data_IF_338828439888
#
_entry.id   IF_338828439888
#
_cell.length_a   1.000
_cell.length_b   1.000
_cell.length_c   1.000
_cell.angle_alpha   90.00
_cell.angle_beta   90.00
_cell.angle_gamma   90.00
#
_symmetry.space_group_name_H-M   'P 1'
#
loop_
_entity.id
_entity.type
_entity.pdbx_description
1 polymer ?
#
# COMPACT_ATOMS: atom_id res chain seq x y z
N UNK A 1 8.38 -9.45 6.49
CA UNK A 1 7.89 -7.88 6.55
C UNK A 1 7.53 -7.55 7.85
N UNK A 2 6.33 -8.04 8.18
CA UNK A 2 6.07 -7.84 9.52
C UNK A 2 6.64 -7.75 10.90
N UNK A 3 7.44 -8.68 11.17
CA UNK A 3 8.42 -9.06 11.77
C UNK A 3 9.57 -8.22 11.93
N UNK A 4 10.13 -7.42 10.65
CA UNK A 4 11.18 -6.57 10.52
C UNK A 4 10.58 -4.98 11.05
N UNK A 5 9.25 -4.75 10.59
CA UNK A 5 8.40 -3.37 11.24
C UNK A 5 8.31 -3.68 12.13
N UNK A 6 8.25 -4.24 13.10
CA UNK A 6 7.75 -4.43 14.57
C UNK A 6 9.23 -4.61 15.31
N UNK A 7 10.12 -4.95 14.51
CA UNK A 7 11.52 -4.62 14.89
C UNK A 7 12.09 -3.44 15.00
N UNK A 8 11.84 -2.39 14.10
CA UNK A 8 11.98 -1.28 13.53
C UNK A 8 10.79 -0.36 14.39
N UNK A 9 10.70 -1.19 15.73
CA UNK A 9 9.38 -0.30 16.58
C UNK A 9 8.11 0.07 16.09
N UNK A 10 7.29 -0.50 15.08
CA UNK A 10 6.10 -0.25 14.63
C UNK A 10 4.95 -0.54 15.09
N UNK A 11 3.91 -0.40 15.35
CA UNK A 11 2.72 -1.42 15.68
C UNK A 11 2.01 -1.29 14.44
N UNK A 12 1.84 -3.05 14.45
CA UNK A 12 1.39 -3.31 13.30
C UNK A 12 -0.12 -3.91 13.63
N UNK A 13 -1.11 -3.25 12.07
CA UNK A 13 -2.30 -3.64 12.43
C UNK A 13 -2.57 -4.71 10.97
N UNK A 14 -2.95 -5.75 11.32
CA UNK A 14 -3.00 -6.74 9.93
C UNK A 14 -4.25 -6.97 9.78
N UNK A 15 -5.39 -7.14 8.73
CA UNK A 15 -6.93 -7.58 8.75
C UNK A 15 -6.99 -8.83 7.33
N UNK A 16 -7.99 -8.91 7.16
CA UNK A 16 -8.30 -9.85 6.07
C UNK A 16 -9.87 -9.21 5.50
N UNK A 17 -9.61 -8.78 4.64
CA UNK A 17 -10.86 -8.44 3.32
C UNK A 17 -12.05 -8.91 3.95
N UNK A 18 -13.00 -8.69 3.44
CA UNK A 18 -14.47 -9.38 3.27
C UNK A 18 -14.60 -10.86 2.58
N UNK A 19 -14.69 -11.68 3.06
CA UNK A 19 -14.77 -12.81 2.02
C UNK A 19 -13.46 -14.05 2.70
N UNK A 20 -12.88 -13.12 3.53
CA UNK A 20 -10.82 -14.03 3.17
C UNK A 20 -11.09 -14.10 5.05
N UNK A 21 -10.77 -15.84 5.22
CA UNK A 21 -10.67 -16.13 6.11
C UNK A 21 -11.99 -16.28 7.23
N UNK A 22 -11.76 -15.72 8.17
CA UNK A 22 -13.17 -15.42 9.46
C UNK A 22 -13.59 -13.92 9.22
N UNK A 23 -13.16 -12.82 8.44
CA UNK A 23 -14.10 -12.28 7.60
C UNK A 23 -15.08 -12.15 7.26
N UNK A 24 -16.57 -11.90 7.65
CA UNK A 24 -17.55 -11.57 6.76
C UNK A 24 -17.54 -11.12 5.33
N UNK A 25 -18.88 -11.52 4.66
CA UNK A 25 -19.08 -11.17 3.44
C UNK A 25 -18.88 -11.31 2.11
N UNK A 26 -18.92 -10.80 1.35
CA UNK A 26 -18.20 -11.32 -0.30
C UNK A 26 -17.42 -10.22 -1.03
N UNK A 27 -16.42 -11.10 -1.54
CA UNK A 27 -15.49 -10.32 -2.56
C UNK A 27 -15.82 -9.49 -3.99
N UNK A 28 -15.52 -7.88 -3.49
CA UNK A 28 -16.55 -6.52 -4.61
C UNK A 28 -15.61 -6.49 -4.88
N UNK A 29 -14.07 -6.71 -5.87
CA UNK A 29 -13.32 -6.49 -6.67
C UNK A 29 -12.86 -4.93 -6.33
N UNK A 30 -12.26 -4.70 -4.92
CA UNK A 30 -11.92 -3.27 -4.59
C UNK A 30 -12.94 -2.40 -4.17
N UNK A 31 -14.19 -2.55 -4.30
CA UNK A 31 -15.05 -1.61 -4.07
C UNK A 31 -15.70 -1.31 -2.53
N UNK A 32 -15.99 -2.86 -2.19
CA UNK A 32 -16.42 -2.65 -0.52
C UNK A 32 -14.93 -2.91 0.12
N UNK A 33 -14.21 -3.12 -0.57
CA UNK A 33 -13.00 -3.71 0.44
C UNK A 33 -12.19 -2.25 0.90
N UNK A 34 -12.70 -1.02 -0.30
CA UNK A 34 -12.64 0.09 0.50
C UNK A 34 -12.55 0.44 1.61
N UNK A 35 -14.25 0.19 2.17
CA UNK A 35 -14.82 0.38 3.27
C UNK A 35 -14.00 -0.68 4.77
N UNK A 36 -13.65 -1.69 4.17
CA UNK A 36 -12.74 -2.62 5.13
C UNK A 36 -11.22 -1.70 5.66
N UNK A 37 -10.72 -1.29 4.28
CA UNK A 37 -9.61 -0.52 4.62
C UNK A 37 -9.89 1.12 5.16
N UNK A 38 -11.02 1.80 5.30
CA UNK A 38 -11.59 2.75 6.09
C UNK A 38 -11.74 1.86 7.46
N UNK A 39 -12.36 1.19 7.73
CA UNK A 39 -12.62 0.91 9.12
C UNK A 39 -11.03 -0.05 9.63
N UNK A 40 -10.48 -0.36 9.26
CA UNK A 40 -8.87 -0.52 9.67
C UNK A 40 -8.49 0.69 10.27
N UNK A 41 -8.21 1.26 9.20
CA UNK A 41 -8.12 3.08 9.45
C UNK A 41 -8.11 4.03 10.55
N UNK A 42 -10.02 3.92 10.57
CA UNK A 42 -10.45 3.73 12.12
C UNK A 42 -10.66 3.56 13.37
N UNK A 43 -10.02 1.96 12.84
CA UNK A 43 -10.10 1.34 14.34
C UNK A 43 -8.48 1.82 14.90
N UNK A 44 -7.52 1.56 14.25
CA UNK A 44 -6.11 2.19 14.44
C UNK A 44 -6.04 3.78 15.48
N UNK A 45 -6.75 4.41 14.05
CA UNK A 45 -6.83 5.76 14.84
C UNK A 45 -7.82 6.10 16.75
N UNK A 46 -8.99 5.28 16.58
CA UNK A 46 -9.36 5.15 18.01
C UNK A 46 -8.68 4.39 18.99
N UNK A 47 -8.05 2.99 18.52
CA UNK A 47 -7.35 2.55 19.71
C UNK A 47 -5.63 3.16 20.32
N UNK A 48 -5.44 3.86 18.83
CA UNK A 48 -3.92 4.25 19.12
C UNK A 48 -4.24 6.24 18.61
N UNK A 49 -4.50 6.90 19.17
CA UNK A 49 -4.95 8.44 18.95
C UNK A 49 -3.70 9.12 18.29
N UNK A 50 -2.48 8.91 19.61
CA UNK A 50 -1.87 10.02 19.51
C UNK A 50 -0.65 9.59 18.76
N UNK A 51 -0.52 8.59 18.07
CA UNK A 51 0.64 7.76 17.17
C UNK A 51 0.56 8.15 15.56
N UNK A 52 1.45 8.57 15.15
CA UNK A 52 1.45 8.50 13.75
C UNK A 52 1.00 7.01 12.83
N UNK A 53 -0.13 6.86 11.66
CA UNK A 53 -0.71 5.90 11.02
C UNK A 53 0.51 6.37 9.57
N UNK A 54 0.32 5.27 8.99
CA UNK A 54 0.38 4.65 7.55
C UNK A 54 -0.26 3.34 7.21
N UNK A 55 -0.33 3.80 5.59
CA UNK A 55 -1.05 2.34 5.12
C UNK A 55 0.23 2.21 3.97
N UNK A 56 0.50 0.66 4.06
CA UNK A 56 0.96 -0.44 3.80
C UNK A 56 -0.12 -1.68 2.96
N UNK A 57 0.15 -1.62 1.57
CA UNK A 57 -0.44 -2.62 0.74
C UNK A 57 0.25 -3.15 -0.14
N UNK A 58 -0.17 -4.53 -0.80
CA UNK A 58 0.53 -5.13 -1.97
C UNK A 58 -0.74 -5.60 -2.96
N UNK A 59 -0.03 -5.53 -4.12
CA UNK A 59 -1.08 -5.97 -4.67
C UNK A 59 -2.19 -5.17 -5.22
N UNK A 60 -2.94 -6.38 -5.29
CA UNK A 60 -4.95 -5.76 -4.78
C UNK A 60 -5.02 -4.87 -3.54
N UNK A 61 -3.94 -5.22 -2.30
CA UNK A 61 -4.13 -4.59 -1.08
C UNK A 61 -3.83 -3.19 -1.49
N UNK A 62 -2.56 -2.81 -2.09
CA UNK A 62 -2.06 -1.30 -2.70
C UNK A 62 -2.97 -0.99 -3.52
N UNK A 63 -3.52 -1.10 -4.63
CA UNK A 63 -4.68 -0.87 -5.18
C UNK A 63 -5.70 -0.32 -4.76
N UNK A 64 -6.62 -0.68 -3.61
CA UNK A 64 -7.65 -1.01 -3.09
C UNK A 64 -7.29 -0.20 -2.17
N UNK A 65 -6.09 0.28 -1.44
CA UNK A 65 -5.91 1.29 -0.48
C UNK A 65 -5.69 2.41 -0.70
N UNK A 66 -5.29 2.46 -2.23
CA UNK A 66 -4.65 4.16 -3.08
C UNK A 66 -6.04 3.94 -3.17
N UNK A 67 -6.85 3.62 -4.05
CA UNK A 67 -8.49 3.97 -3.87
C UNK A 67 -9.04 4.45 -2.52
N UNK A 68 -9.05 3.83 -1.58
CA UNK A 68 -9.82 4.57 -0.58
C UNK A 68 -8.66 5.47 -0.36
N UNK A 69 -7.72 5.87 -0.35
CA UNK A 69 -7.20 7.57 -0.36
C UNK A 69 -8.05 8.44 -0.77
N UNK A 70 -8.16 7.99 -2.70
CA UNK A 70 -9.20 9.09 -3.26
C UNK A 70 -9.95 8.85 -2.91
N UNK A 71 -10.65 7.89 -2.27
CA UNK A 71 -12.48 7.94 -2.08
C UNK A 71 -12.81 9.13 -0.64
N UNK A 72 -12.10 8.53 0.36
CA UNK A 72 -11.82 8.90 1.42
C UNK A 72 -10.77 10.67 1.74
N UNK A 73 -10.22 10.86 0.87
CA UNK A 73 -9.25 12.08 0.59
C UNK A 73 -8.18 11.97 1.80
N UNK A 74 -7.82 11.29 1.90
CA UNK A 74 -6.75 10.27 2.86
C UNK A 74 -5.00 10.48 2.90
N UNK A 75 -4.71 12.03 3.60
CA UNK A 75 -3.26 12.19 3.24
C UNK A 75 -2.49 11.39 4.03
N UNK A 76 -3.04 10.19 4.35
CA UNK A 76 -1.62 9.37 5.00
C UNK A 76 -0.68 8.87 4.69
N UNK A 77 0.62 8.76 5.24
CA UNK A 77 1.72 8.07 4.16
C UNK A 77 1.25 6.98 3.62
N UNK A 78 1.52 6.29 2.85
CA UNK A 78 1.00 5.14 1.89
C UNK A 78 2.20 4.57 0.93
N UNK A 79 2.16 3.10 0.84
CA UNK A 79 3.44 2.53 0.04
C UNK A 79 2.62 1.66 -0.19
N UNK A 80 2.95 1.44 -1.64
CA UNK A 80 2.41 0.76 -2.68
C UNK A 80 3.42 -1.00 -3.06
N UNK A 81 3.43 -1.66 -2.54
CA UNK A 81 4.34 -3.03 -3.19
C UNK A 81 3.64 -3.61 -4.13
N UNK A 82 3.66 -3.26 -5.53
CA UNK A 82 3.71 -4.03 -6.83
C UNK A 82 2.29 -3.98 -6.85
N UNK A 83 1.74 -2.38 -6.96
CA UNK A 83 0.08 -2.04 -7.00
C UNK A 83 0.41 -2.11 -8.91
N UNK A 84 -0.73 -3.29 -9.22
CA UNK A 84 -1.20 -3.24 -10.54
C UNK A 84 -1.84 -2.07 -10.91
N UNK A 85 -1.05 -1.04 -12.38
CA UNK A 85 -2.05 -0.01 -12.45
C UNK A 85 -2.72 -0.18 -13.31
N UNK A 86 -3.48 -1.05 -14.12
CA UNK A 86 -4.47 -1.83 -14.74
C UNK A 86 -4.72 -3.15 -14.57
N UNK A 87 -5.91 -3.68 -14.02
CA UNK A 87 -5.92 -5.17 -14.26
C UNK A 87 -7.47 -5.11 -13.84
N UNK A 88 -7.73 -6.25 -14.73
CA UNK A 88 -9.33 -7.04 -14.49
C UNK A 88 -8.98 -7.93 -12.69
N UNK A 89 -8.32 -7.72 -12.02
CA UNK A 89 -8.31 -8.50 -10.91
C UNK A 89 -8.27 -7.41 -9.64
N UNK A 90 -7.53 -6.11 -10.12
CA UNK A 90 -7.55 -5.48 -8.78
C UNK A 90 -8.18 -3.95 -9.65
N UNK A 91 -8.95 -3.49 -8.65
CA UNK A 91 -9.37 -2.22 -9.00
C UNK A 91 -8.08 -0.90 -9.54
N UNK A 92 -8.58 -0.60 -10.35
CA UNK A 92 -7.78 0.20 -11.28
C UNK A 92 -7.01 1.97 -10.69
N UNK A 93 -5.67 1.95 -10.63
CA UNK A 93 -5.38 3.04 -9.63
C UNK A 93 -6.10 4.34 -10.24
N UNK A 94 -6.19 5.20 -9.10
CA UNK A 94 -6.99 6.66 -9.36
C UNK A 94 -5.72 7.49 -10.28
N UNK A 95 -6.53 8.37 -10.51
CA UNK A 95 -5.98 9.50 -11.44
C UNK A 95 -5.22 10.72 -10.40
N UNK A 96 -3.93 11.34 -10.69
CA UNK A 96 -3.27 12.62 -9.66
C UNK A 96 -4.12 13.09 -9.61
N UNK A 97 -5.62 13.91 -10.08
CA UNK A 97 -6.38 14.22 -9.48
C UNK A 97 -7.33 13.71 -8.52
N UNK A 98 -7.58 12.89 -8.41
CA UNK A 98 -8.43 11.81 -7.45
C UNK A 98 -7.47 11.86 -5.74
N UNK A 99 -6.36 12.35 -5.88
CA UNK A 99 -5.89 11.92 -4.52
C UNK A 99 -5.61 13.28 -4.28
N UNK A 100 -5.84 13.19 -2.85
CA UNK A 100 -5.20 14.35 -1.57
C UNK A 100 -3.86 14.53 -1.72
N UNK A 101 -2.66 15.67 -1.49
CA UNK A 101 -1.49 15.42 -1.18
C UNK A 101 -1.41 14.71 -0.32
N UNK A 102 -0.45 13.54 -0.26
CA UNK A 102 0.71 12.32 0.82
C UNK A 102 1.52 12.11 0.34
N UNK A 103 2.33 11.73 1.21
CA UNK A 103 3.69 10.74 0.99
C UNK A 103 3.88 9.59 0.77
N UNK A 104 3.84 9.41 -0.43
CA UNK A 104 3.55 8.12 -1.24
C UNK A 104 5.10 7.60 -1.95
N UNK A 105 5.04 5.86 -2.03
CA UNK A 105 6.13 5.27 -2.47
C UNK A 105 5.71 3.71 -3.35
N UNK A 106 6.16 4.05 -4.05
CA UNK A 106 6.21 2.43 -4.95
C UNK A 106 6.97 1.49 -4.78
N UNK A 107 7.03 0.06 -4.62
CA UNK A 107 7.79 -0.87 -4.76
C UNK A 107 7.78 -1.70 -5.87
N UNK A 108 8.76 -2.28 -6.47
CA UNK A 108 8.35 -2.92 -8.16
C UNK A 108 9.49 -4.06 -8.19
N UNK A 109 9.12 -5.42 -8.60
CA UNK A 109 10.32 -6.08 -9.15
C UNK A 109 10.53 -5.91 -10.17
N UNK A 110 12.02 -6.53 -10.82
CA UNK A 110 12.09 -5.90 -12.07
C UNK A 110 11.66 -7.00 -12.90
N UNK A 111 11.53 -8.14 -12.46
CA UNK A 111 10.62 -9.47 -12.94
C UNK A 111 9.33 -9.67 -12.49
N UNK A 112 8.95 -8.87 -12.20
CA UNK A 112 6.98 -8.42 -12.27
C UNK A 112 6.52 -9.16 -13.12
N UNK A 113 5.77 -10.47 -12.69
CA UNK A 113 5.05 -11.01 -14.07
C UNK A 113 3.28 -10.50 -14.34
N UNK A 114 3.26 -9.51 -13.49
CA UNK A 114 1.77 -8.80 -13.44
C UNK A 114 2.07 -7.32 -13.25
N UNK A 115 3.18 -6.38 -12.74
CA UNK A 115 3.50 -4.86 -13.04
C UNK A 115 4.20 -4.74 -13.65
N UNK A 116 3.99 -3.84 -14.86
CA UNK A 116 5.19 -3.69 -15.40
C UNK A 116 5.87 -2.29 -14.89
N UNK A 117 7.51 -2.74 -15.04
CA UNK A 117 8.05 -1.70 -14.22
C UNK A 117 7.86 -0.05 -15.01
N UNK A 118 7.96 0.06 -15.96
CA UNK A 118 7.69 1.20 -16.75
C UNK A 118 6.35 1.76 -16.32
N UNK A 119 5.31 1.60 -16.72
CA UNK A 119 4.11 1.70 -16.31
C UNK A 119 3.85 2.44 -15.19
N UNK A 120 4.76 0.96 -13.87
CA UNK A 120 4.22 1.79 -12.56
C UNK A 120 5.16 3.38 -12.46
N UNK A 121 6.22 3.00 -13.00
CA UNK A 121 7.18 4.21 -12.96
C UNK A 121 6.43 5.23 -13.63
N UNK A 122 6.23 5.36 -14.49
CA UNK A 122 5.52 6.23 -15.25
C UNK A 122 4.43 7.31 -13.92
N UNK A 123 3.73 6.45 -13.40
CA UNK A 123 2.38 6.41 -12.86
C UNK A 123 2.83 7.24 -11.31
N UNK A 124 3.97 6.66 -10.85
CA UNK A 124 4.60 6.95 -9.81
C UNK A 124 5.01 8.75 -10.07
N UNK A 125 5.47 8.80 -11.02
CA UNK A 125 6.18 10.24 -11.65
C UNK A 125 5.14 11.02 -11.98
N UNK A 126 3.69 10.26 -11.95
CA UNK A 126 2.60 11.59 -12.19
C UNK A 126 2.12 11.94 -11.03
N UNK A 127 2.54 10.92 -9.86
CA UNK A 127 2.02 11.66 -8.15
C UNK A 127 2.95 12.19 -7.73
N UNK A 128 4.36 12.32 -8.35
CA UNK A 128 5.51 13.16 -7.50
C UNK A 128 5.87 11.91 -6.57
N UNK A 129 5.45 10.91 -6.57
CA UNK A 129 6.09 9.75 -5.45
C UNK A 129 7.26 8.79 -5.72
N UNK A 130 7.71 8.25 -4.45
CA UNK A 130 9.04 7.82 -4.91
C UNK A 130 8.40 6.45 -5.17
N UNK A 131 9.73 6.29 -6.32
CA UNK A 131 9.49 4.12 -6.96
C UNK A 131 11.03 3.63 -6.40
N UNK A 132 10.83 2.44 -5.99
CA UNK A 132 12.25 1.51 -5.99
C UNK A 132 11.91 0.17 -6.90
N UNK A 133 12.59 -0.15 -7.52
CA UNK A 133 12.68 -1.43 -8.34
C UNK A 133 13.94 -2.01 -7.77
N UNK A 134 13.00 -3.45 -7.59
CA UNK A 134 14.03 -4.27 -6.68
C UNK A 134 14.68 -5.43 -7.74
N UNK A 135 16.11 -5.02 -8.49
CA UNK A 135 16.87 -5.92 -9.19
C UNK A 135 16.30 -7.51 -8.75
N UNK A 136 16.38 -8.31 -9.89
CA UNK A 136 16.19 -9.85 -9.55
C UNK A 136 15.21 -10.35 -9.06
N UNK A 137 14.06 -9.18 -8.68
CA UNK A 137 12.32 -9.75 -7.62
C UNK A 137 11.88 -9.72 -8.54
N UNK A 138 10.65 -10.46 -8.58
CA UNK A 138 9.18 -11.27 -9.02
C UNK A 138 8.43 -10.30 -8.23
N UNK A 139 6.94 -10.70 -8.38
CA UNK A 139 5.47 -9.89 -8.21
C UNK A 139 5.93 -10.50 -6.73
N UNK A 140 6.42 -11.87 -5.75
CA UNK A 140 6.11 -12.10 -4.79
C UNK A 140 7.62 -12.12 -3.84
N UNK A 141 8.32 -11.27 -4.47
CA UNK A 141 9.72 -10.95 -3.80
C UNK A 141 10.69 -12.11 -2.58
N UNK A 142 10.10 -13.55 -3.24
CA UNK A 142 10.68 -14.84 -2.44
C UNK A 142 12.29 -14.19 -1.84
N UNK A 143 12.32 -14.66 -0.78
CA UNK A 143 13.77 -14.44 -0.40
C UNK A 143 14.14 -12.74 0.55
N UNK A 144 13.42 -11.71 -0.33
CA UNK A 144 13.53 -10.01 -0.47
C UNK A 144 12.95 -9.43 0.53
N UNK A 145 11.41 -9.62 1.34
CA UNK A 145 10.96 -9.62 2.42
C UNK A 145 11.93 -8.42 3.47
N UNK A 146 12.94 -8.84 3.84
CA UNK A 146 13.69 -8.16 4.23
C UNK A 146 13.75 -6.39 3.79
N UNK A 147 14.75 -6.62 2.60
CA UNK A 147 14.56 -5.14 1.45
C UNK A 147 13.27 -4.96 1.17
N UNK A 148 12.59 -5.51 0.85
CA UNK A 148 10.89 -4.32 0.99
C UNK A 148 10.95 -3.84 2.32
N UNK A 149 10.95 -5.16 3.40
CA UNK A 149 10.56 -4.07 4.67
C UNK A 149 11.56 -2.38 5.20
N UNK A 150 12.67 -2.40 4.37
CA UNK A 150 13.71 -1.54 4.64
C UNK A 150 13.16 -0.39 3.37
N UNK A 151 12.38 -0.52 2.64
CA UNK A 151 12.15 0.46 1.85
C UNK A 151 10.72 1.25 2.52
N UNK A 152 10.03 0.05 2.76
CA UNK A 152 8.34 0.64 3.78
C UNK A 152 9.36 1.71 4.91
N UNK A 153 9.90 0.83 5.86
CA UNK A 153 10.51 1.59 6.84
C UNK A 153 10.76 2.82 6.74
N UNK A 154 12.15 3.21 5.77
CA UNK A 154 12.14 4.39 5.33
C UNK A 154 11.46 5.56 4.75
N UNK A 155 10.00 4.63 4.19
CA UNK A 155 8.85 5.86 3.58
C UNK A 155 7.99 6.04 4.73
N UNK A 156 8.09 5.18 5.81
CA UNK A 156 7.13 5.68 6.99
C UNK A 156 7.63 6.57 7.92
N UNK A 157 9.12 6.50 7.84
CA UNK A 157 9.72 6.97 9.44
C UNK A 157 10.49 8.60 8.80
N UNK A 158 10.75 9.10 7.55
CA UNK A 158 10.72 10.18 6.72
C UNK A 158 9.55 11.52 6.81
N UNK A 159 8.53 10.70 7.86
CA UNK A 159 7.67 11.40 8.19
C UNK A 159 7.71 12.33 9.69
N UNK A 160 8.61 11.91 10.18
CA UNK A 160 8.87 12.66 11.50
C UNK A 160 10.06 13.86 11.44
N UNK A 161 10.04 14.11 10.46
CA UNK A 161 11.25 15.61 10.28
C UNK A 161 10.68 16.80 9.70
N UNK A 162 9.33 17.60 10.22
CA UNK A 162 9.11 18.75 10.08
C UNK A 162 8.42 18.88 11.41
#
# INVERSE_FOLDING_TARGET
MTAELVQAGFGVLRFNFRGVGSSSGEWSAGIGEQDDVAAAVAFAAQAYPDLPRGIVGWSFGAATSLRFQARDQSALPWVGIAPPVASDLTPRLPAPSELAPARRAFIVGDRDQFVGVEELSDYAASLGADIHVLKGSDHFFYFRYPKVAEHVIATLNSATTD
#
